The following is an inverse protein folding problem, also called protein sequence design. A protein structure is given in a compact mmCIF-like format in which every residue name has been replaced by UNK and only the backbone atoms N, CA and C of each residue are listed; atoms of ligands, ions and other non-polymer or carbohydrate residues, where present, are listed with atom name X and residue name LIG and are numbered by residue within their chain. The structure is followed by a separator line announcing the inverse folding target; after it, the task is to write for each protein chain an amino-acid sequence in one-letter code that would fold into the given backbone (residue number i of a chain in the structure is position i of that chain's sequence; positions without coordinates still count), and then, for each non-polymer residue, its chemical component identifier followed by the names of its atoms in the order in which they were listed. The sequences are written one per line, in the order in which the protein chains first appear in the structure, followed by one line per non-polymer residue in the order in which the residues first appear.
data_IF_269015592168
#
_entry.id   IF_269015592168
#
_cell.length_a   1.000
_cell.length_b   1.000
_cell.length_c   1.000
_cell.angle_alpha   90.00
_cell.angle_beta   90.00
_cell.angle_gamma   90.00
#
_symmetry.space_group_name_H-M   'P 1'
#
loop_
_entity.id
_entity.type
_entity.pdbx_description
1 polymer ?
#
# COMPACT_ATOMS: atom_id res chain seq x y z
N UNK A 1 -29.74 19.96 22.91
CA UNK A 1 -28.00 20.41 23.15
C UNK A 1 -27.88 19.96 23.91
N UNK A 2 -26.64 19.14 24.05
CA UNK A 2 -26.10 17.78 25.18
C UNK A 2 -24.75 17.63 24.26
N UNK A 3 -23.98 18.18 23.60
CA UNK A 3 -22.97 17.47 22.63
C UNK A 3 -20.99 18.04 24.03
N UNK A 4 -21.65 18.30 25.02
CA UNK A 4 -20.38 18.99 25.88
C UNK A 4 -19.71 17.69 26.60
N UNK A 5 -20.03 17.09 27.18
CA UNK A 5 -19.88 15.29 27.30
C UNK A 5 -18.84 14.59 26.23
N UNK A 6 -19.06 14.44 25.21
CA UNK A 6 -18.15 13.31 24.72
C UNK A 6 -16.43 13.94 24.34
N UNK A 7 -16.52 15.63 24.23
CA UNK A 7 -15.26 16.12 24.07
C UNK A 7 -14.15 16.09 24.92
N UNK A 8 -14.62 15.74 26.27
CA UNK A 8 -13.65 15.88 27.44
C UNK A 8 -13.17 14.12 27.41
N UNK A 9 -13.85 13.11 27.03
CA UNK A 9 -13.22 11.74 27.24
C UNK A 9 -11.91 11.55 26.33
N UNK A 10 -11.81 12.29 24.82
CA UNK A 10 -11.06 11.90 24.13
C UNK A 10 -9.79 13.03 24.40
N UNK A 11 -10.01 13.88 25.35
CA UNK A 11 -8.81 14.67 25.72
C UNK A 11 -8.15 14.14 26.88
N UNK A 12 -8.53 12.92 27.57
CA UNK A 12 -7.99 12.32 28.34
C UNK A 12 -7.08 11.32 27.98
N UNK A 13 -7.68 10.54 26.83
CA UNK A 13 -7.41 9.49 25.92
C UNK A 13 -5.97 10.04 25.78
N UNK A 14 -5.83 11.27 25.17
CA UNK A 14 -4.54 11.61 24.57
C UNK A 14 -3.59 11.93 25.56
N UNK A 15 -3.69 12.28 26.76
CA UNK A 15 -2.32 12.38 27.89
C UNK A 15 -1.89 10.99 28.46
N UNK A 16 -2.99 10.14 28.35
CA UNK A 16 -2.33 8.76 29.01
C UNK A 16 -1.45 7.36 28.07
N UNK A 17 -1.24 7.95 26.48
CA UNK A 17 -1.40 7.14 25.48
C UNK A 17 -0.22 7.41 24.48
N UNK A 18 -0.15 8.76 24.16
CA UNK A 18 0.14 9.56 23.01
C UNK A 18 1.85 9.08 22.61
N UNK A 19 2.66 8.62 23.07
CA UNK A 19 3.96 8.49 23.33
C UNK A 19 4.86 7.19 22.09
N UNK A 20 3.81 6.04 22.16
CA UNK A 20 4.43 5.14 21.46
C UNK A 20 4.23 5.02 20.10
N UNK A 21 2.76 5.85 19.07
CA UNK A 21 2.93 6.15 18.23
C UNK A 21 3.49 6.54 17.29
N UNK A 22 4.16 7.98 17.80
CA UNK A 22 5.01 8.98 17.03
C UNK A 22 6.70 8.42 17.13
N UNK A 23 7.47 7.48 17.73
CA UNK A 23 8.03 7.15 18.32
C UNK A 23 8.08 5.74 16.73
N UNK A 24 7.44 5.38 16.24
CA UNK A 24 7.46 4.33 15.19
C UNK A 24 7.53 5.34 13.44
N UNK A 25 6.47 6.33 13.90
CA UNK A 25 6.27 7.48 12.77
C UNK A 25 7.97 7.85 12.44
N UNK A 26 8.63 8.39 13.18
CA UNK A 26 10.17 9.33 13.19
C UNK A 26 11.52 8.29 13.21
N UNK A 27 11.67 6.93 12.95
CA UNK A 27 12.19 6.20 12.38
C UNK A 27 13.15 5.98 10.66
N UNK A 28 11.83 6.49 9.61
CA UNK A 28 12.22 6.37 8.55
C UNK A 28 12.74 7.59 7.91
N UNK A 29 13.30 8.73 8.69
CA UNK A 29 14.17 9.81 8.66
C UNK A 29 15.54 9.52 8.19
N UNK A 30 16.04 8.41 7.57
CA UNK A 30 17.32 8.69 7.28
C UNK A 30 17.75 8.50 5.89
N UNK A 31 17.61 9.73 5.03
CA UNK A 31 18.95 9.82 4.16
C UNK A 31 19.11 9.10 2.43
N UNK A 32 18.53 9.79 1.73
CA UNK A 32 19.83 9.99 0.44
C UNK A 32 19.63 11.50 0.51
N UNK A 33 21.02 11.93 0.98
CA UNK A 33 21.33 13.10 0.36
C UNK A 33 22.41 13.05 -0.85
N UNK A 34 21.91 13.18 -2.06
CA UNK A 34 22.93 13.86 -2.63
C UNK A 34 22.55 14.69 -4.25
N UNK A 35 23.20 15.30 -4.81
CA UNK A 35 22.59 16.93 -5.24
C UNK A 35 22.29 17.15 -6.42
N UNK A 36 21.82 18.05 -7.02
CA UNK A 36 21.16 18.93 -8.29
C UNK A 36 22.63 18.50 -9.18
N UNK A 37 21.80 17.38 -10.25
CA UNK A 37 22.78 17.86 -11.73
C UNK A 37 21.60 17.81 -12.50
N UNK A 38 21.53 18.94 -13.18
CA UNK A 38 21.20 19.77 -14.56
C UNK A 38 20.51 18.60 -15.64
N UNK A 39 19.25 19.54 -16.32
CA UNK A 39 18.41 19.14 -16.98
C UNK A 39 19.27 19.10 -18.28
N UNK A 40 19.08 17.61 -18.86
CA UNK A 40 19.24 17.16 -20.21
C UNK A 40 18.49 16.99 -20.51
N UNK A 41 17.27 17.82 -21.09
CA UNK A 41 16.31 17.64 -22.34
C UNK A 41 16.85 17.38 -23.52
N UNK A 42 16.27 15.87 -24.31
CA UNK A 42 15.97 16.33 -26.03
C UNK A 42 15.71 15.15 -26.33
N UNK A 43 14.24 14.31 -26.46
CA UNK A 43 13.46 14.29 -26.88
C UNK A 43 12.05 14.23 -27.35
N UNK A 44 11.25 14.91 -27.75
CA UNK A 44 9.98 15.03 -27.88
C UNK A 44 8.91 14.38 -29.00
N UNK A 45 8.40 13.45 -28.30
CA UNK A 45 7.19 13.01 -29.10
C UNK A 45 6.07 12.83 -28.00
N UNK A 46 4.64 13.61 -27.35
CA UNK A 46 4.17 13.08 -26.43
C UNK A 46 3.17 11.97 -26.46
N UNK A 47 2.76 11.50 -25.30
CA UNK A 47 1.40 11.04 -24.51
C UNK A 47 1.90 10.08 -22.90
N UNK A 48 1.12 10.63 -22.57
CA UNK A 48 1.02 10.40 -21.33
C UNK A 48 2.26 10.81 -20.64
N UNK A 49 2.15 11.99 -19.54
CA UNK A 49 2.96 11.57 -18.24
C UNK A 49 1.96 10.82 -17.19
N UNK A 50 2.58 9.52 -16.81
CA UNK A 50 2.63 9.19 -15.79
C UNK A 50 3.72 8.78 -14.92
N UNK A 51 4.55 10.03 -13.76
CA UNK A 51 5.52 9.89 -13.30
C UNK A 51 5.30 8.60 -12.36
N UNK A 52 6.08 7.21 -12.90
CA UNK A 52 6.57 5.94 -12.18
C UNK A 52 7.64 6.20 -10.82
N UNK A 53 7.52 5.79 -10.06
CA UNK A 53 8.27 6.33 -8.90
C UNK A 53 10.01 5.54 -9.39
N UNK A 54 10.80 6.01 -9.05
CA UNK A 54 12.32 5.85 -9.30
C UNK A 54 12.22 4.44 -9.96
N UNK A 55 12.43 3.52 -10.63
CA UNK A 55 12.31 2.12 -11.59
C UNK A 55 13.59 1.67 -10.72
N UNK A 56 12.94 0.86 -9.77
CA UNK A 56 13.82 -0.07 -9.09
C UNK A 56 14.07 -1.30 -10.04
N UNK A 57 15.11 -1.61 -10.31
CA UNK A 57 15.34 -2.65 -11.41
C UNK A 57 14.89 -4.05 -11.08
N UNK A 58 15.13 -3.95 -9.83
CA UNK A 58 14.22 -5.28 -9.19
C UNK A 58 12.70 -5.07 -8.93
N UNK A 59 12.43 -3.79 -9.05
CA UNK A 59 11.20 -3.86 -8.12
C UNK A 59 10.15 -2.81 -8.96
N UNK A 60 9.62 -3.19 -10.11
CA UNK A 60 9.18 -2.54 -11.51
C UNK A 60 7.92 -1.41 -11.62
N UNK A 61 6.88 -2.03 -10.53
CA UNK A 61 5.86 -1.59 -10.10
C UNK A 61 5.87 -0.62 -8.71
N UNK A 62 6.62 -1.00 -8.04
CA UNK A 62 7.24 0.26 -7.00
C UNK A 62 5.93 -0.57 -5.72
N UNK A 63 5.68 -1.75 -5.88
CA UNK A 63 4.76 -2.43 -4.67
C UNK A 63 5.88 -3.17 -3.24
N UNK A 64 6.68 -3.03 -3.45
CA UNK A 64 7.90 -3.79 -2.92
C UNK A 64 8.15 -5.22 -2.84
N UNK A 65 7.13 -5.46 -3.78
CA UNK A 65 7.92 -7.07 -3.83
C UNK A 65 8.99 -7.07 -5.49
N UNK A 66 9.95 -7.61 -4.89
CA UNK A 66 11.12 -8.15 -6.00
C UNK A 66 10.44 -8.76 -7.63
N UNK A 67 11.12 -8.95 -8.50
CA UNK A 67 10.45 -9.56 -9.92
C UNK A 67 10.80 -11.22 -9.40
N UNK A 68 11.55 -11.28 -8.71
CA UNK A 68 11.75 -12.88 -8.55
C UNK A 68 10.65 -13.29 -7.37
N UNK A 69 10.22 -12.69 -6.32
CA UNK A 69 9.13 -12.93 -5.35
C UNK A 69 7.82 -12.79 -6.33
N UNK A 70 7.32 -12.00 -7.16
CA UNK A 70 6.43 -11.99 -7.71
C UNK A 70 6.30 -12.73 -8.69
N UNK A 71 7.14 -13.64 -9.02
CA UNK A 71 7.16 -14.55 -10.42
C UNK A 71 7.21 -16.21 -8.91
N UNK A 72 7.16 -16.19 -8.01
CA UNK A 72 7.34 -16.96 -6.87
C UNK A 72 5.95 -17.28 -6.42
N UNK A 73 4.59 -15.98 -5.98
CA UNK A 73 3.41 -16.16 -6.01
C UNK A 73 2.71 -15.71 -7.40
N UNK A 74 3.18 -15.66 -8.66
CA UNK A 74 2.51 -15.17 -9.82
C UNK A 74 1.84 -14.32 -9.99
N UNK A 75 2.41 -13.19 -9.83
CA UNK A 75 1.67 -11.63 -10.26
C UNK A 75 2.77 -10.95 -10.99
N UNK A 76 2.54 -9.79 -11.27
CA UNK A 76 2.98 -9.11 -12.37
C UNK A 76 3.90 -8.11 -11.79
N UNK A 77 4.99 -7.87 -12.62
CA UNK A 77 6.09 -7.33 -12.65
C UNK A 77 6.15 -5.65 -12.21
N UNK A 78 4.88 -5.74 -13.13
CA UNK A 78 4.14 -4.19 -13.93
C UNK A 78 2.64 -3.36 -13.23
N UNK A 79 2.36 -4.46 -12.19
CA UNK A 79 0.51 -3.96 -11.83
C UNK A 79 1.04 -4.53 -10.30
N UNK A 80 0.81 -3.41 -9.53
CA UNK A 80 0.88 -2.96 -8.05
C UNK A 80 -0.03 -4.02 -7.41
N UNK A 81 -1.16 -3.81 -8.36
CA UNK A 81 -2.70 -5.26 -7.86
C UNK A 81 -2.43 -6.22 -9.30
N UNK A 82 -2.42 -7.03 -9.15
CA UNK A 82 -2.83 -8.01 -10.27
C UNK A 82 -4.08 -8.64 -10.60
N UNK A 83 -4.72 -8.71 -9.73
CA UNK A 83 -6.38 -9.35 -10.34
C UNK A 83 -7.23 -7.98 -9.82
N UNK A 84 -6.15 -6.93 -9.84
CA UNK A 84 -7.48 -5.65 -9.76
C UNK A 84 -8.28 -5.43 -8.73
N UNK A 85 -8.44 -6.28 -7.83
CA UNK A 85 -9.38 -6.12 -6.68
C UNK A 85 -9.41 -4.67 -6.13
N UNK A 86 -8.18 -3.93 -5.53
CA UNK A 86 -7.39 -2.44 -4.98
C UNK A 86 -7.07 -2.92 -3.71
N UNK A 87 -6.51 -4.26 -3.77
CA UNK A 87 -5.48 -4.26 -2.63
C UNK A 87 -3.95 -4.66 -3.45
N UNK A 88 -2.99 -4.16 -3.15
CA UNK A 88 -1.95 -4.55 -3.58
C UNK A 88 -0.65 -5.78 -3.57
N UNK A 89 -0.33 -6.66 -4.38
CA UNK A 89 0.08 -7.73 -4.00
C UNK A 89 0.74 -8.23 -2.92
N UNK A 90 1.64 -7.46 -2.17
CA UNK A 90 2.57 -7.19 -1.41
C UNK A 90 1.34 -7.47 -0.22
N UNK A 91 0.32 -6.36 -0.35
CA UNK A 91 -0.52 -6.12 1.15
C UNK A 91 -1.11 -7.52 1.40
N UNK A 92 -1.63 -8.30 0.12
CA UNK A 92 -2.17 -9.44 0.25
C UNK A 92 -1.59 -10.62 0.55
N UNK A 93 -0.27 -10.57 0.15
CA UNK A 93 0.78 -11.73 0.85
C UNK A 93 1.19 -11.63 2.07
N UNK A 94 1.43 -10.17 2.85
CA UNK A 94 1.73 -9.82 3.89
C UNK A 94 0.40 -9.57 5.21
N UNK A 95 -0.41 -9.26 4.86
CA UNK A 95 -0.91 -8.66 5.91
C UNK A 95 -2.65 -9.40 6.00
N UNK A 96 -3.29 -9.57 4.59
CA UNK A 96 -4.64 -9.96 4.41
C UNK A 96 -4.46 -11.69 4.21
N UNK A 97 -3.40 -12.20 3.72
CA UNK A 97 -3.12 -13.70 3.37
C UNK A 97 -4.07 -13.71 2.44
N UNK A 98 -4.91 -13.02 1.31
CA UNK A 98 -5.32 -13.56 0.14
C UNK A 98 -4.25 -14.21 -0.94
N UNK A 99 -5.33 -14.50 -1.89
CA UNK A 99 -4.44 -14.50 -3.26
C UNK A 99 -4.53 -14.03 -4.36
N UNK A 100 -3.25 -13.25 -4.50
CA UNK A 100 -3.14 -11.84 -5.24
C UNK A 100 -3.18 -11.65 -6.73
N UNK A 101 -3.63 -13.13 -6.82
CA UNK A 101 -3.78 -13.35 -8.30
C UNK A 101 -5.59 -13.66 -8.68
N UNK A 102 -6.49 -13.59 -7.48
CA UNK A 102 -7.82 -13.57 -7.54
C UNK A 102 -8.55 -12.54 -6.77
N UNK A 103 -9.02 -11.73 -7.71
CA UNK A 103 -10.00 -10.35 -6.53
C UNK A 103 -11.18 -11.55 -5.93
N UNK A 104 -11.31 -12.32 -5.80
CA UNK A 104 -11.97 -13.28 -5.11
C UNK A 104 -11.60 -14.59 -4.33
N UNK A 105 -10.94 -14.56 -3.64
CA UNK A 105 -9.78 -15.27 -2.76
C UNK A 105 -10.96 -16.66 -2.64
N UNK A 106 -12.07 -16.91 -1.58
CA UNK A 106 -12.64 -17.80 -1.90
C UNK A 106 -13.72 -18.22 -2.42
N UNK A 107 -13.76 -17.68 -3.43
CA UNK A 107 -14.81 -17.70 -4.93
C UNK A 107 -16.21 -17.82 -4.35
N UNK A 108 -16.36 -17.11 -3.16
CA UNK A 108 -17.95 -16.73 -2.51
C UNK A 108 -18.74 -15.47 -3.56
N UNK A 109 -18.05 -15.08 -3.83
CA UNK A 109 -18.90 -13.47 -5.18
C UNK A 109 -18.50 -11.87 -4.66
N UNK A 110 -18.22 -12.06 -3.79
CA UNK A 110 -17.46 -11.14 -3.16
C UNK A 110 -15.92 -11.06 -3.54
N UNK A 111 -15.14 -9.33 -3.86
CA UNK A 111 -14.30 -9.28 -3.36
C UNK A 111 -13.32 -9.26 -2.04
N UNK A 112 -11.75 -9.46 -2.06
CA UNK A 112 -11.50 -9.38 -0.98
C UNK A 112 -11.16 -8.44 0.00
N UNK A 113 -10.93 -7.23 -1.63
CA UNK A 113 -11.17 -5.67 -0.75
C UNK A 113 -12.67 -4.99 -0.16
N UNK A 114 -13.76 -5.82 -0.50
CA UNK A 114 -15.54 -5.59 -0.11
C UNK A 114 -15.28 -6.25 0.96
N UNK A 115 -14.90 -7.52 0.87
CA UNK A 115 -14.78 -8.34 2.53
C UNK A 115 -13.76 -7.75 3.67
N UNK A 116 -12.97 -7.20 3.29
CA UNK A 116 -11.85 -6.65 4.31
C UNK A 116 -12.58 -5.43 4.74
N UNK A 117 -13.40 -4.56 3.53
CA UNK A 117 -13.65 -3.18 3.54
C UNK A 117 -15.26 -3.01 5.14
N UNK A 118 -15.52 -4.47 4.67
CA UNK A 118 -17.32 -4.78 5.32
C UNK A 118 -16.79 -5.26 7.18
N UNK A 119 -15.36 -6.11 7.06
CA UNK A 119 -14.93 -7.05 8.30
C UNK A 119 -15.42 -8.06 8.16
N UNK A 120 -15.47 -8.70 7.01
CA UNK A 120 -16.17 -10.34 6.45
C UNK A 120 -14.43 -10.83 6.41
N UNK A 121 -14.11 -12.32 6.26
CA UNK A 121 -13.32 -13.28 6.18
C UNK A 121 -13.20 -13.55 4.50
N UNK A 122 -11.97 -12.75 4.02
CA UNK A 122 -11.50 -13.19 2.67
C UNK A 122 -11.09 -14.39 2.30
N UNK A 123 -10.69 -15.15 2.85
CA UNK A 123 -10.29 -16.32 3.01
C UNK A 123 -11.57 -17.96 3.28
N UNK A 124 -12.77 -16.68 3.27
CA UNK A 124 -13.56 -18.00 3.94
C UNK A 124 -13.95 -18.46 5.12
N UNK A 125 -14.77 -18.17 5.92
CA UNK A 125 -15.12 -18.75 7.39
C UNK A 125 -16.83 -17.82 7.62
#
# INVERSE_FOLDING_TARGET
MRIRGIFIIFLIIALLGGGGWFYYFMKDSSTSSQPAQVVTSTTPTGLSERISPPINPDDQDGDGLTAEQEKQYGTSDKRIDTDGDGISDKQEIEETKTDPTKADTDGDGYSDLTEIANGHNPNGK
#
